data_IF_695326785303
#
_entry.id   IF_695326785303
#
_cell.length_a   1.000
_cell.length_b   1.000
_cell.length_c   1.000
_cell.angle_alpha   90.00
_cell.angle_beta   90.00
_cell.angle_gamma   90.00
#
_symmetry.space_group_name_H-M   'P 1'
#
loop_
_entity.id
_entity.type
_entity.pdbx_description
1 polymer ?
#
# COMPACT_ATOMS: atom_id res chain seq x y z
N UNK A 1 -41.64 -33.88 -18.37
CA UNK A 1 -40.81 -33.69 -19.38
C UNK A 1 -40.36 -32.41 -19.77
N UNK A 2 -39.55 -31.57 -19.09
CA UNK A 2 -38.63 -31.08 -19.53
C UNK A 2 -37.32 -30.56 -18.90
N UNK A 3 -36.84 -30.61 -20.18
CA UNK A 3 -34.70 -31.09 -20.14
C UNK A 3 -34.94 -29.15 -19.66
N UNK A 4 -34.21 -28.54 -18.87
CA UNK A 4 -33.50 -27.24 -18.92
C UNK A 4 -32.18 -27.43 -18.70
N UNK A 5 -31.19 -28.29 -19.34
CA UNK A 5 -29.81 -27.87 -19.14
C UNK A 5 -29.35 -26.80 -19.76
N UNK A 6 -29.04 -25.85 -18.44
CA UNK A 6 -28.42 -24.88 -18.08
C UNK A 6 -26.66 -24.75 -18.97
N UNK A 7 -26.17 -24.68 -20.18
CA UNK A 7 -25.07 -24.38 -20.99
C UNK A 7 -24.78 -23.11 -19.89
N UNK A 8 -23.06 -23.42 -19.71
CA UNK A 8 -22.50 -22.85 -19.09
C UNK A 8 -21.47 -22.61 -20.19
N UNK A 9 -21.74 -20.98 -20.30
CA UNK A 9 -21.30 -20.21 -21.26
C UNK A 9 -19.46 -19.82 -21.15
N UNK A 10 -18.87 -20.76 -21.44
CA UNK A 10 -17.57 -20.19 -21.21
C UNK A 10 -17.23 -19.12 -21.79
N UNK A 11 -17.34 -18.21 -21.17
CA UNK A 11 -16.42 -16.76 -22.01
C UNK A 11 -15.34 -17.11 -22.09
N UNK A 12 -14.80 -16.94 -23.38
CA UNK A 12 -13.32 -16.90 -24.04
C UNK A 12 -13.36 -15.55 -23.34
N UNK A 13 -12.03 -15.06 -22.90
CA UNK A 13 -11.76 -13.62 -22.87
C UNK A 13 -10.70 -13.57 -24.36
N UNK A 14 -11.48 -13.33 -25.37
CA UNK A 14 -10.38 -12.81 -26.37
C UNK A 14 -9.20 -11.88 -25.85
N UNK A 15 -8.18 -12.48 -26.01
CA UNK A 15 -6.75 -11.61 -26.04
C UNK A 15 -6.82 -10.60 -26.88
N UNK A 16 -6.87 -9.25 -26.70
CA UNK A 16 -6.93 -7.97 -27.47
C UNK A 16 -5.62 -7.96 -28.33
N UNK A 17 -5.36 -7.68 -29.40
CA UNK A 17 -4.11 -7.63 -29.96
C UNK A 17 -3.09 -6.63 -29.29
N UNK A 18 -3.46 -6.23 -28.70
CA UNK A 18 -2.80 -5.04 -27.98
C UNK A 18 -2.16 -5.69 -26.72
N UNK A 19 -3.34 -6.70 -25.83
CA UNK A 19 -2.31 -7.52 -24.75
C UNK A 19 -1.52 -8.44 -25.29
N UNK A 20 -1.98 -9.23 -26.96
CA UNK A 20 -0.69 -9.95 -27.02
C UNK A 20 0.46 -9.35 -27.43
N UNK A 21 0.60 -8.08 -27.93
CA UNK A 21 1.70 -7.66 -28.31
C UNK A 21 2.58 -6.81 -26.93
N UNK A 22 1.76 -6.40 -25.77
CA UNK A 22 2.23 -6.28 -24.34
C UNK A 22 2.55 -7.54 -23.77
N UNK A 23 2.06 -8.95 -23.96
CA UNK A 23 2.96 -10.09 -23.59
C UNK A 23 4.18 -10.80 -24.51
N UNK A 24 4.29 -10.39 -25.79
CA UNK A 24 5.28 -10.52 -26.83
C UNK A 24 6.51 -9.51 -26.46
N UNK A 25 5.74 -8.30 -25.91
CA UNK A 25 6.97 -7.46 -25.66
C UNK A 25 7.89 -7.78 -24.38
N UNK A 26 7.36 -8.40 -23.16
CA UNK A 26 7.89 -9.18 -21.87
C UNK A 26 8.86 -10.19 -22.57
N UNK A 27 8.35 -11.12 -23.51
CA UNK A 27 8.74 -12.18 -24.69
C UNK A 27 10.24 -11.65 -24.29
N UNK A 28 10.21 -10.42 -25.21
CA UNK A 28 11.56 -10.04 -25.82
C UNK A 28 12.44 -9.43 -24.68
N UNK A 29 12.24 -9.27 -23.39
CA UNK A 29 13.17 -9.20 -22.72
C UNK A 29 13.94 -10.31 -22.09
N UNK A 30 13.46 -11.52 -22.50
CA UNK A 30 13.54 -12.54 -21.59
C UNK A 30 13.24 -12.85 -20.20
N UNK A 31 12.31 -12.24 -19.65
CA UNK A 31 11.44 -12.66 -18.48
C UNK A 31 10.19 -12.21 -18.38
N UNK A 32 9.86 -13.88 -18.40
CA UNK A 32 8.53 -14.19 -18.58
C UNK A 32 8.49 -14.61 -16.72
N UNK A 33 6.74 -14.30 -16.34
CA UNK A 33 6.22 -14.82 -15.32
C UNK A 33 6.51 -15.94 -15.24
N UNK A 34 6.34 -16.67 -15.50
CA UNK A 34 6.37 -18.52 -15.79
C UNK A 34 8.29 -18.39 -15.18
N UNK A 35 9.18 -18.24 -16.05
CA UNK A 35 10.64 -17.90 -15.79
C UNK A 35 11.03 -16.94 -14.39
N UNK A 36 9.76 -16.49 -13.59
CA UNK A 36 10.06 -15.67 -12.36
C UNK A 36 9.93 -16.27 -11.17
N UNK A 37 8.65 -17.58 -11.58
CA UNK A 37 7.95 -18.39 -10.57
C UNK A 37 8.83 -19.75 -10.54
N UNK A 38 9.13 -20.25 -12.02
CA UNK A 38 10.35 -20.84 -11.62
C UNK A 38 11.50 -20.93 -11.18
N UNK A 39 12.37 -19.29 -11.27
CA UNK A 39 13.26 -18.76 -10.64
C UNK A 39 12.70 -19.34 -8.75
N UNK A 40 12.11 -18.55 -8.58
CA UNK A 40 11.24 -18.50 -7.37
C UNK A 40 11.12 -20.38 -6.62
N UNK A 41 10.82 -20.92 -7.48
CA UNK A 41 10.66 -22.28 -6.85
C UNK A 41 12.06 -23.14 -6.91
N UNK A 42 12.55 -22.94 -8.22
CA UNK A 42 13.96 -23.58 -7.74
C UNK A 42 15.06 -22.82 -6.96
N UNK A 43 14.89 -21.48 -6.34
CA UNK A 43 15.83 -20.68 -4.87
C UNK A 43 15.29 -21.66 -4.02
N UNK A 44 13.36 -21.35 -3.26
CA UNK A 44 13.46 -22.04 -2.43
C UNK A 44 13.99 -23.75 -2.73
N UNK A 45 13.64 -24.89 -3.95
CA UNK A 45 14.45 -26.17 -3.50
C UNK A 45 15.93 -26.08 -2.92
N UNK A 46 16.20 -25.11 -3.23
CA UNK A 46 18.31 -24.34 -3.37
C UNK A 46 18.21 -23.92 -1.84
N UNK A 47 17.56 -23.92 -0.59
CA UNK A 47 17.36 -23.51 0.75
C UNK A 47 17.89 -21.93 0.41
N UNK A 48 17.02 -21.16 -0.30
CA UNK A 48 17.21 -19.63 -0.32
C UNK A 48 16.18 -19.34 0.02
N UNK A 49 16.68 -18.95 1.20
CA UNK A 49 15.24 -18.20 2.51
C UNK A 49 14.56 -17.12 1.50
N UNK A 50 13.65 -16.76 0.91
CA UNK A 50 12.73 -15.72 0.29
C UNK A 50 13.72 -14.68 1.42
N UNK A 51 14.34 -13.51 0.90
CA UNK A 51 14.45 -12.08 1.62
C UNK A 51 13.14 -11.49 2.22
N UNK A 52 13.44 -11.50 3.27
CA UNK A 52 12.01 -10.55 3.85
C UNK A 52 11.92 -8.92 3.36
N UNK A 53 10.74 -8.77 2.60
CA UNK A 53 10.99 -7.90 1.86
C UNK A 53 9.69 -6.32 2.21
N UNK A 54 10.10 -5.34 2.77
CA UNK A 54 9.44 -4.38 2.75
C UNK A 54 9.12 -3.39 1.81
N UNK A 55 7.69 -2.83 1.34
CA UNK A 55 7.46 -2.35 -0.02
C UNK A 55 6.88 -0.73 0.97
N UNK A 56 7.79 0.27 0.74
CA UNK A 56 7.63 1.65 1.34
C UNK A 56 6.63 2.51 -0.14
N UNK A 57 5.49 2.73 0.42
CA UNK A 57 5.14 3.77 -1.09
C UNK A 57 4.28 4.95 -0.54
N UNK A 58 5.48 6.23 -1.20
CA UNK A 58 5.22 6.90 -1.09
C UNK A 58 4.38 8.25 -1.90
N UNK A 59 3.01 7.94 -1.79
CA UNK A 59 1.72 8.71 -2.54
C UNK A 59 2.35 10.35 -2.01
N UNK A 60 2.07 10.65 -3.51
CA UNK A 60 2.30 12.30 -3.32
C UNK A 60 1.41 12.73 -3.37
N UNK A 61 0.04 12.93 -3.27
CA UNK A 61 -1.26 13.64 -3.39
C UNK A 61 -1.52 14.70 -3.53
N UNK A 62 -2.26 15.52 -5.14
CA UNK A 62 -2.10 16.99 -5.06
C UNK A 62 -0.87 17.35 -5.79
N UNK A 63 -0.40 18.55 -5.41
CA UNK A 63 0.74 19.63 -5.79
C UNK A 63 1.65 19.15 -6.73
N UNK A 64 2.58 18.09 -6.39
CA UNK A 64 3.65 17.50 -7.24
C UNK A 64 2.91 17.16 -8.57
N UNK A 65 2.96 18.14 -9.52
CA UNK A 65 3.47 18.00 -11.19
C UNK A 65 4.23 17.13 -11.69
N UNK A 66 3.70 15.97 -12.79
CA UNK A 66 5.17 15.17 -13.02
C UNK A 66 5.88 16.48 -14.28
N UNK A 67 5.28 17.57 -14.67
CA UNK A 67 5.82 18.43 -15.38
C UNK A 67 6.94 19.39 -14.62
N UNK A 68 6.76 19.17 -13.29
CA UNK A 68 7.52 20.33 -11.70
C UNK A 68 8.58 19.01 -11.25
N UNK A 69 8.83 17.94 -11.57
CA UNK A 69 9.23 16.99 -11.06
C UNK A 69 10.25 16.68 -11.58
N UNK A 70 9.55 15.43 -12.83
CA UNK A 70 10.45 14.34 -13.59
C UNK A 70 10.43 13.99 -14.84
N UNK A 71 9.40 15.24 -15.30
CA UNK A 71 9.41 15.43 -16.54
C UNK A 71 8.59 16.54 -17.32
N UNK A 72 10.04 17.54 -17.25
CA UNK A 72 9.59 19.06 -17.49
C UNK A 72 9.45 19.56 -18.92
N UNK A 73 9.44 18.68 -19.86
CA UNK A 73 9.34 19.19 -21.05
C UNK A 73 10.23 20.32 -21.38
N UNK A 74 11.19 20.39 -21.65
CA UNK A 74 11.94 21.65 -21.43
C UNK A 74 11.94 22.34 -22.91
N UNK A 75 11.51 21.42 -24.08
CA UNK A 75 11.50 21.89 -25.58
C UNK A 75 9.94 21.98 -25.62
N UNK A 76 9.25 21.83 -25.25
CA UNK A 76 7.36 22.63 -25.16
C UNK A 76 7.28 23.62 -24.99
N UNK A 77 5.88 24.35 -26.05
CA UNK A 77 6.00 26.03 -25.54
C UNK A 77 5.98 25.74 -23.74
N UNK A 78 5.78 27.41 -24.00
CA UNK A 78 5.47 27.62 -22.63
C UNK A 78 4.47 26.97 -21.25
N UNK A 79 3.34 27.15 -22.20
CA UNK A 79 2.11 27.00 -21.58
C UNK A 79 1.87 25.65 -21.31
N UNK A 80 2.81 24.86 -22.06
CA UNK A 80 2.79 23.11 -21.34
C UNK A 80 4.32 22.62 -20.25
N UNK A 81 5.15 23.70 -20.31
CA UNK A 81 5.99 22.93 -19.28
C UNK A 81 6.10 23.53 -18.24
N UNK A 82 6.62 23.61 -17.18
CA UNK A 82 6.53 23.87 -15.68
C UNK A 82 7.60 25.03 -15.45
N UNK A 83 6.88 25.54 -14.77
CA UNK A 83 8.20 27.09 -14.28
C UNK A 83 9.15 26.52 -13.76
N UNK A 84 10.04 25.32 -13.59
CA UNK A 84 11.40 25.31 -13.21
C UNK A 84 12.15 24.64 -14.00
N UNK A 85 13.53 24.91 -14.10
CA UNK A 85 14.35 24.37 -14.71
C UNK A 85 15.05 22.86 -14.50
N UNK A 86 15.19 22.10 -15.58
CA UNK A 86 15.72 20.61 -15.73
C UNK A 86 17.34 20.88 -14.97
N UNK A 87 18.18 19.93 -14.00
CA UNK A 87 18.89 19.67 -13.90
C UNK A 87 19.95 18.41 -14.44
N UNK A 88 20.69 18.39 -15.06
CA UNK A 88 21.29 16.61 -15.02
C UNK A 88 21.73 16.28 -13.81
N UNK A 89 21.25 14.93 -13.92
CA UNK A 89 21.73 13.75 -12.93
C UNK A 89 22.45 13.15 -13.18
N UNK A 90 23.28 12.47 -12.35
CA UNK A 90 24.25 11.57 -12.33
C UNK A 90 24.64 10.53 -13.64
N UNK A 91 22.99 9.93 -14.13
CA UNK A 91 22.76 9.32 -15.57
C UNK A 91 22.65 10.17 -16.70
N UNK A 92 23.41 10.07 -17.67
CA UNK A 92 23.71 10.56 -19.03
C UNK A 92 22.13 11.11 -19.40
N UNK A 93 21.45 12.11 -20.01
CA UNK A 93 20.43 12.06 -20.58
C UNK A 93 19.12 11.55 -19.23
N UNK A 94 18.87 11.75 -18.77
CA UNK A 94 18.33 11.74 -17.55
C UNK A 94 18.49 13.17 -16.72
N UNK A 95 17.23 14.14 -16.87
CA UNK A 95 17.15 15.02 -16.14
C UNK A 95 15.98 15.32 -14.81
N UNK A 96 16.26 15.99 -14.42
CA UNK A 96 15.36 16.44 -12.76
C UNK A 96 14.61 17.53 -12.62
N UNK A 97 13.94 17.89 -11.72
CA UNK A 97 13.92 19.34 -11.41
C UNK A 97 14.85 19.89 -11.03
N UNK A 98 15.05 21.15 -10.46
CA UNK A 98 16.37 21.74 -10.46
C UNK A 98 15.70 21.81 -8.39
N UNK A 99 14.57 21.50 -7.75
CA UNK A 99 14.18 21.65 -6.46
C UNK A 99 14.49 19.75 -5.84
N UNK A 100 15.07 18.92 -7.14
CA UNK A 100 15.48 17.61 -6.86
C UNK A 100 16.46 17.20 -6.32
N UNK A 101 17.66 18.53 -6.04
CA UNK A 101 19.37 18.13 -6.28
C UNK A 101 20.00 16.37 -5.71
N UNK A 102 19.17 16.39 -4.59
CA UNK A 102 19.50 15.14 -4.07
C UNK A 102 18.99 13.66 -5.37
N UNK A 103 18.06 13.85 -5.57
CA UNK A 103 17.16 12.61 -6.20
C UNK A 103 18.19 12.72 -7.68
N UNK A 104 19.14 14.13 -8.30
CA UNK A 104 20.00 13.72 -9.06
C UNK A 104 20.95 13.28 -8.99
N UNK A 105 21.59 13.63 -7.86
CA UNK A 105 22.73 12.54 -7.28
C UNK A 105 22.81 11.35 -7.44
N UNK A 106 22.05 10.70 -7.01
CA UNK A 106 21.43 8.79 -6.72
C UNK A 106 20.19 8.77 -7.62
N UNK A 107 20.21 9.27 -9.26
CA UNK A 107 19.82 8.66 -10.50
C UNK A 107 20.19 7.53 -10.57
N UNK A 108 20.94 6.92 -10.34
CA UNK A 108 21.80 5.75 -10.72
C UNK A 108 20.39 4.43 -10.29
N UNK A 109 20.04 4.87 -9.00
CA UNK A 109 19.74 3.98 -7.69
C UNK A 109 18.05 3.59 -7.72
N UNK A 110 17.35 4.23 -8.95
CA UNK A 110 15.90 4.50 -8.98
C UNK A 110 15.42 4.22 -10.55
N UNK A 111 14.38 4.03 -11.18
CA UNK A 111 13.66 2.99 -12.06
C UNK A 111 12.64 4.97 -12.62
N UNK A 112 12.59 5.87 -13.61
CA UNK A 112 11.67 6.32 -13.66
C UNK A 112 10.76 6.18 -14.86
N UNK A 113 9.17 5.64 -14.53
CA UNK A 113 8.20 5.17 -15.78
C UNK A 113 7.14 6.70 -16.16
N UNK A 114 8.06 7.09 -17.16
CA UNK A 114 6.83 8.41 -17.14
C UNK A 114 5.85 8.08 -18.44
N UNK A 115 5.62 6.79 -18.71
CA UNK A 115 4.51 6.53 -19.63
C UNK A 115 3.07 6.05 -18.66
N UNK A 116 2.98 6.41 -17.54
CA UNK A 116 1.62 5.66 -16.89
C UNK A 116 1.00 6.70 -17.08
N UNK A 117 -0.27 6.16 -17.35
CA UNK A 117 -1.23 7.14 -18.18
C UNK A 117 -2.77 6.26 -17.73
N UNK A 118 -4.01 6.83 -17.78
CA UNK A 118 -5.11 7.07 -17.14
C UNK A 118 -5.94 7.82 -18.21
N UNK A 119 -7.64 7.70 -18.18
CA UNK A 119 -8.18 8.04 -19.28
C UNK A 119 -8.77 8.69 -17.96
N UNK A 120 -9.28 9.15 -16.96
CA UNK A 120 -9.55 9.74 -16.13
C UNK A 120 -9.57 10.75 -15.29
N UNK A 121 -10.35 12.25 -15.57
CA UNK A 121 -10.13 13.84 -15.31
C UNK A 121 -10.39 13.97 -13.87
N UNK A 122 -10.57 13.32 -12.75
CA UNK A 122 -10.92 13.44 -11.95
C UNK A 122 -10.01 12.31 -10.87
N UNK A 123 -9.88 13.04 -9.41
CA UNK A 123 -9.08 12.68 -7.99
C UNK A 123 -9.27 10.93 -7.84
N UNK A 124 -10.51 11.10 -7.70
CA UNK A 124 -10.73 9.51 -7.37
C UNK A 124 -10.48 8.40 -8.52
N UNK A 125 -11.22 8.52 -9.65
CA UNK A 125 -10.58 7.93 -10.57
C UNK A 125 -9.17 7.80 -11.41
N UNK A 126 -8.46 8.59 -10.96
CA UNK A 126 -6.65 8.59 -11.61
C UNK A 126 -6.21 7.70 -10.34
N UNK A 127 -6.31 7.99 -8.86
CA UNK A 127 -5.89 7.47 -7.71
C UNK A 127 -6.53 6.20 -7.74
N UNK A 128 -7.62 5.46 -7.85
CA UNK A 128 -8.17 4.74 -8.08
C UNK A 128 -7.71 3.40 -8.93
N UNK A 129 -7.22 4.14 -10.40
CA UNK A 129 -6.64 3.24 -10.98
C UNK A 129 -5.15 2.84 -10.70
N UNK A 130 -4.43 4.04 -10.23
CA UNK A 130 -3.31 3.84 -9.83
C UNK A 130 -3.26 2.91 -8.73
N UNK A 131 -3.50 3.32 -7.81
CA UNK A 131 -3.69 2.51 -6.62
C UNK A 131 -4.18 0.33 -6.30
N UNK A 132 -4.69 0.82 -7.52
CA UNK A 132 -5.54 -0.82 -7.40
C UNK A 132 -5.23 -1.50 -8.84
N UNK A 133 -4.18 -0.71 -10.00
CA UNK A 133 -4.71 -1.52 -11.17
C UNK A 133 -5.53 -1.64 -12.18
N UNK A 134 -7.52 -1.30 -11.28
CA UNK A 134 -8.34 -1.15 -11.88
C UNK A 134 -9.06 -0.12 -12.22
N UNK A 135 -9.84 -0.41 -13.37
CA UNK A 135 -10.73 0.84 -13.44
C UNK A 135 -11.57 0.91 -12.97
N UNK A 136 -12.08 2.09 -12.06
CA UNK A 136 -13.09 2.28 -11.27
C UNK A 136 -14.24 2.38 -12.00
N UNK A 137 -15.42 1.81 -11.54
CA UNK A 137 -16.76 1.48 -12.36
C UNK A 137 -17.72 3.03 -11.77
N UNK A 138 -17.05 3.47 -10.57
CA UNK A 138 -17.49 4.95 -10.69
C UNK A 138 -16.87 6.02 -10.05
N UNK A 139 -16.38 6.59 -11.12
CA UNK A 139 -14.85 7.39 -11.07
C UNK A 139 -14.89 8.57 -9.77
N UNK A 140 -16.38 9.34 -9.74
CA UNK A 140 -16.73 9.98 -8.73
C UNK A 140 -16.36 9.87 -7.57
N UNK A 141 -16.81 8.28 -7.04
CA UNK A 141 -16.57 7.47 -5.51
C UNK A 141 -15.51 7.75 -5.11
N UNK A 142 -15.10 8.62 -3.96
CA UNK A 142 -14.32 8.24 -2.91
C UNK A 142 -13.92 7.01 -2.39
N UNK A 143 -15.08 5.84 -2.37
CA UNK A 143 -14.73 4.46 -1.77
C UNK A 143 -14.01 4.04 -2.84
N UNK A 144 -13.22 2.94 -2.29
CA UNK A 144 -12.62 1.59 -3.02
C UNK A 144 -13.49 0.84 -3.31
N UNK A 145 -13.48 0.94 -4.96
CA UNK A 145 -14.13 -0.37 -5.41
C UNK A 145 -13.26 -1.93 -5.72
N UNK A 146 -12.02 -0.97 -5.41
CA UNK A 146 -11.18 -2.50 -6.23
C UNK A 146 -9.95 -2.45 -4.97
N UNK A 147 -9.30 -3.13 -4.03
CA UNK A 147 -8.57 -3.34 -3.45
C UNK A 147 -7.83 -2.96 -4.18
N UNK A 148 -6.78 -1.88 -3.02
CA UNK A 148 -5.59 -1.75 -3.62
C UNK A 148 -4.44 -2.33 -3.00
N UNK A 149 -2.58 -2.17 -3.09
CA UNK A 149 -1.54 -2.81 -2.70
C UNK A 149 -2.35 -3.72 -1.53
N UNK A 150 -2.04 -2.37 -0.03
CA UNK A 150 -1.80 -2.82 0.75
C UNK A 150 -2.88 -4.37 1.32
N UNK A 151 -4.15 -3.64 1.05
CA UNK A 151 -4.75 -4.79 1.51
C UNK A 151 -5.02 -5.86 0.91
N UNK A 152 -4.49 -6.19 0.02
CA UNK A 152 -4.07 -7.30 -0.53
C UNK A 152 -3.03 -7.94 0.09
N UNK A 153 -1.81 -7.22 0.03
CA UNK A 153 -0.51 -7.92 0.79
C UNK A 153 -0.88 -8.38 2.28
N UNK A 154 -2.00 -7.59 2.92
CA UNK A 154 -1.96 -7.88 3.89
C UNK A 154 -2.77 -9.64 4.52
N UNK A 155 -3.99 -9.31 3.44
CA UNK A 155 -4.80 -11.18 3.15
C UNK A 155 -3.66 -11.79 2.96
N UNK A 156 -2.76 -11.59 2.30
CA UNK A 156 -1.80 -12.86 1.78
C UNK A 156 -1.13 -12.86 2.89
N UNK A 157 -0.70 -12.28 3.51
CA UNK A 157 0.56 -11.87 4.87
C UNK A 157 -0.21 -12.90 5.93
N UNK A 158 -1.69 -12.70 6.08
CA UNK A 158 -2.45 -12.97 7.25
C UNK A 158 -2.08 -14.80 7.80
N UNK A 159 -1.81 -14.86 9.52
CA UNK A 159 -1.69 -15.77 9.71
C UNK A 159 0.46 -16.00 9.72
N UNK A 160 1.04 -15.91 8.55
CA UNK A 160 2.66 -15.79 8.01
C UNK A 160 3.29 -14.98 8.91
N UNK A 161 2.40 -13.35 9.62
CA UNK A 161 4.06 -12.87 10.41
C UNK A 161 2.99 -12.32 11.68
N UNK A 162 3.92 -11.84 12.43
CA UNK A 162 3.74 -11.45 13.89
C UNK A 162 2.54 -11.09 13.91
N UNK A 163 1.28 -11.35 14.88
CA UNK A 163 0.34 -10.64 14.77
C UNK A 163 0.10 -9.37 15.62
N UNK A 164 1.26 -9.41 16.40
CA UNK A 164 1.68 -8.19 17.00
C UNK A 164 2.00 -6.78 16.23
N UNK A 165 2.25 -7.22 15.29
CA UNK A 165 2.83 -6.18 14.26
C UNK A 165 2.05 -5.84 12.85
N UNK A 166 1.51 -4.60 12.87
CA UNK A 166 0.23 -4.12 11.64
C UNK A 166 1.38 -4.79 10.35
N UNK A 167 0.65 -5.45 9.56
CA UNK A 167 1.29 -6.00 8.02
C UNK A 167 1.51 -4.78 7.19
N UNK A 168 0.04 -3.88 6.76
CA UNK A 168 0.16 -2.73 6.28
C UNK A 168 -0.39 -1.47 7.32
N UNK A 169 0.80 -0.83 6.99
CA UNK A 169 0.59 0.49 7.86
C UNK A 169 0.62 1.75 7.10
N UNK A 170 -0.06 2.62 7.31
CA UNK A 170 -0.32 4.07 6.52
C UNK A 170 -0.07 5.17 7.61
N UNK A 171 0.69 6.66 6.91
CA UNK A 171 1.05 7.50 7.78
C UNK A 171 -0.40 8.46 8.16
N UNK A 172 -0.87 8.43 7.04
CA UNK A 172 -2.12 9.48 6.71
C UNK A 172 -3.76 8.41 6.52
N UNK A 173 -4.80 9.54 7.06
CA UNK A 173 -5.93 8.63 6.61
C UNK A 173 -6.29 8.78 5.24
N UNK A 174 -7.08 7.93 4.70
CA UNK A 174 -7.42 7.55 3.30
C UNK A 174 -6.65 8.33 2.20
N UNK A 175 -6.17 7.83 1.39
CA UNK A 175 -6.26 7.86 -0.47
C UNK A 175 -7.35 7.73 -1.07
N UNK A 176 -7.77 9.03 -2.06
CA UNK A 176 -9.07 8.26 -2.53
C UNK A 176 -9.04 7.57 -3.43
N UNK A 177 -10.10 6.65 -3.60
CA UNK A 177 -9.89 5.30 -4.36
C UNK A 177 -8.91 4.32 -3.58
N UNK A 178 -8.07 4.55 -2.85
CA UNK A 178 -7.39 3.25 -1.61
C UNK A 178 -8.66 2.65 -0.75
N UNK A 179 -8.18 1.25 -0.36
CA UNK A 179 -8.65 1.13 0.15
C UNK A 179 -8.90 -0.71 0.35
N UNK A 180 -9.57 -1.14 1.11
CA UNK A 180 -9.62 -2.81 1.24
C UNK A 180 -11.10 -2.96 0.04
N UNK A 181 -11.76 -2.69 -0.46
CA UNK A 181 -13.02 -2.84 -0.71
C UNK A 181 -13.72 -4.21 -0.51
N UNK A 182 -14.28 -5.29 -1.73
CA UNK A 182 -14.97 -6.16 -0.90
C UNK A 182 -13.98 -7.36 -0.16
N UNK A 183 -12.40 -6.87 0.55
CA UNK A 183 -11.82 -7.45 1.17
C UNK A 183 -12.37 -7.27 2.63
N UNK A 184 -12.66 -6.74 3.10
CA UNK A 184 -13.04 -6.03 4.58
C UNK A 184 -12.48 -4.83 5.02
N UNK A 185 -12.81 -4.79 6.22
CA UNK A 185 -11.83 -3.73 7.04
C UNK A 185 -10.53 -4.42 7.66
N UNK A 186 -11.05 -5.22 7.83
CA UNK A 186 -9.75 -6.57 8.59
C UNK A 186 -8.55 -6.27 7.74
N UNK A 187 -8.42 -5.49 7.01
CA UNK A 187 -7.24 -5.57 6.00
C UNK A 187 -6.93 -4.03 5.70
N UNK A 188 -7.94 -2.87 6.49
CA UNK A 188 -7.06 -1.77 5.93
C UNK A 188 -6.07 -1.09 7.23
N UNK A 189 -5.70 -0.55 6.31
CA UNK A 189 -4.05 0.34 7.21
C UNK A 189 -4.42 0.40 8.98
N UNK A 190 -3.27 -0.18 9.68
CA UNK A 190 -2.96 0.67 10.91
C UNK A 190 -2.23 2.14 10.46
N UNK A 191 -3.67 2.93 10.99
CA UNK A 191 -3.70 4.64 10.60
C UNK A 191 -2.65 5.37 11.75
N UNK A 192 -1.21 5.61 11.52
CA UNK A 192 -0.22 6.80 12.08
C UNK A 192 -0.88 8.51 12.10
N UNK A 193 -1.81 8.86 12.48
CA UNK A 193 -1.87 10.26 11.74
C UNK A 193 -1.59 11.29 13.05
N UNK A 194 -0.93 10.85 14.01
CA UNK A 194 -0.22 11.83 14.44
C UNK A 194 0.92 12.39 14.06
N UNK A 195 1.71 13.85 14.92
CA UNK A 195 2.69 14.39 14.04
C UNK A 195 3.87 13.83 14.51
N UNK A 196 5.01 12.35 14.07
CA UNK A 196 6.06 12.27 14.64
C UNK A 196 7.26 13.37 15.51
N UNK A 197 7.21 14.85 14.78
CA UNK A 197 7.86 15.73 15.03
C UNK A 197 7.39 16.46 16.54
N UNK A 198 6.66 15.93 16.14
CA UNK A 198 5.51 16.94 18.14
C UNK A 198 6.57 16.14 18.99
N UNK A 199 6.56 17.15 20.01
CA UNK A 199 7.27 16.88 21.19
C UNK A 199 6.41 15.59 22.06
N UNK A 200 5.59 15.97 21.85
CA UNK A 200 4.48 14.73 22.91
C UNK A 200 3.94 14.11 22.22
N UNK A 201 4.71 13.20 20.56
CA UNK A 201 3.91 12.23 19.87
C UNK A 201 4.11 11.06 20.50
N UNK A 202 2.93 10.29 19.94
CA UNK A 202 2.31 9.33 20.79
C UNK A 202 1.46 8.43 19.65
N UNK A 203 1.71 7.38 19.52
CA UNK A 203 1.03 6.43 18.17
C UNK A 203 -1.03 6.25 18.95
N UNK A 204 -1.81 7.15 18.40
CA UNK A 204 -2.89 6.69 19.48
C UNK A 204 -3.29 5.31 19.28
N UNK A 205 -3.91 4.53 20.43
CA UNK A 205 -4.35 2.85 20.80
C UNK A 205 -2.69 2.89 20.43
N UNK A 206 -2.10 2.80 20.78
CA UNK A 206 -0.81 1.46 21.03
C UNK A 206 -0.05 1.33 22.40
N UNK A 207 -0.96 2.06 23.45
CA UNK A 207 -0.91 2.23 24.94
C UNK A 207 -1.63 2.05 26.05
N UNK A 208 -2.17 1.01 26.34
CA UNK A 208 -2.93 0.88 27.59
C UNK A 208 -2.47 1.50 29.12
N UNK A 209 -3.06 2.47 29.10
CA UNK A 209 -3.00 3.69 30.18
C UNK A 209 -4.21 2.79 31.25
N UNK A 210 -3.82 3.02 32.66
CA UNK A 210 -4.14 1.83 33.67
C UNK A 210 -4.50 1.07 33.56
N UNK A 211 -6.07 0.60 34.47
CA UNK A 211 -6.85 -0.99 34.65
C UNK A 211 -8.03 -0.96 33.08
N UNK A 212 -7.50 -0.27 32.03
CA UNK A 212 -7.91 -0.66 31.18
C UNK A 212 -7.13 -2.37 30.35
N UNK A 213 -5.81 -2.44 31.21
CA UNK A 213 -5.44 -4.21 30.42
C UNK A 213 -6.36 -5.39 30.92
N UNK A 214 -6.55 -5.34 32.38
CA UNK A 214 -8.06 -6.00 33.14
C UNK A 214 -8.98 -5.73 31.99
N UNK A 215 -9.60 -4.43 31.99
CA UNK A 215 -10.92 -4.45 31.52
C UNK A 215 -11.18 -4.99 29.98
N UNK A 216 -9.94 -4.93 29.09
CA UNK A 216 -10.07 -5.54 28.27
C UNK A 216 -10.19 -7.09 28.22
N UNK A 217 -9.18 -7.56 29.05
CA UNK A 217 -9.43 -9.05 29.51
C UNK A 217 -10.57 -9.55 29.94
N UNK A 218 -11.35 -9.00 30.67
CA UNK A 218 -12.95 -9.16 31.18
C UNK A 218 -13.79 -8.92 29.74
N UNK A 219 -13.41 -7.53 29.18
CA UNK A 219 -14.39 -7.57 27.93
C UNK A 219 -14.44 -8.63 26.69
N UNK A 220 -12.88 -8.94 26.45
CA UNK A 220 -12.76 -10.12 25.21
C UNK A 220 -13.20 -11.27 25.75
N UNK A 221 -13.00 -11.62 27.24
CA UNK A 221 -14.00 -12.87 27.47
C UNK A 221 -15.69 -13.12 27.49
N UNK A 222 -15.79 -12.15 28.15
CA UNK A 222 -17.44 -11.26 27.65
C UNK A 222 -17.98 -11.72 26.18
N UNK A 223 -17.19 -10.84 25.17
CA UNK A 223 -17.72 -11.00 23.43
C UNK A 223 -17.51 -12.07 23.10
N UNK A 224 -16.39 -12.94 23.90
CA UNK A 224 -16.36 -14.17 23.25
C UNK A 224 -17.36 -15.34 23.81
N UNK A 225 -17.72 -15.26 24.76
CA UNK A 225 -18.99 -16.13 25.28
C UNK A 225 -20.37 -15.61 24.65
N UNK A 226 -20.41 -14.27 24.16
CA UNK A 226 -21.75 -14.11 23.44
C UNK A 226 -21.73 -14.45 21.89
N UNK A 227 -20.24 -14.07 21.35
CA UNK A 227 -19.88 -14.35 19.83
C UNK A 227 -20.01 -15.69 19.75
N UNK A 228 -19.72 -16.86 20.75
CA UNK A 228 -19.61 -18.58 20.85
C UNK A 228 -21.49 -18.80 21.13
N UNK A 229 -22.52 -17.98 21.41
CA UNK A 229 -23.71 -18.23 21.26
C UNK A 229 -24.34 -17.83 20.18
N UNK A 230 -23.84 -16.91 19.12
CA UNK A 230 -24.15 -16.31 17.52
C UNK A 230 -23.45 -16.95 17.02
N UNK A 231 -22.30 -17.72 17.07
CA UNK A 231 -21.88 -18.50 16.03
C UNK A 231 -22.60 -20.35 16.09
N UNK A 232 -23.46 -20.11 16.99
CA UNK A 232 -23.80 -21.65 17.04
C UNK A 232 -25.72 -20.99 16.23
N UNK A 233 -25.90 -19.90 16.02
CA UNK A 233 -27.29 -19.52 15.48
C UNK A 233 -26.99 -18.84 14.20
N UNK A 234 -25.71 -18.39 13.63
CA UNK A 234 -25.36 -17.68 12.42
C UNK A 234 -24.03 -17.87 11.68
N UNK A 235 -23.85 -18.67 10.62
CA UNK A 235 -22.40 -18.49 9.90
C UNK A 235 -22.38 -17.59 9.32
N UNK A 236 -21.89 -15.91 9.55
CA UNK A 236 -22.08 -15.14 8.30
C UNK A 236 -20.52 -14.43 8.40
N UNK A 237 -20.26 -14.43 7.06
CA UNK A 237 -18.39 -14.40 6.31
C UNK A 237 -18.36 -12.92 7.65
N UNK A 238 -19.11 -12.06 7.26
CA UNK A 238 -19.34 -10.76 8.02
C UNK A 238 -18.59 -10.45 9.62
N UNK A 239 -18.87 -11.62 10.42
CA UNK A 239 -18.51 -11.88 11.23
C UNK A 239 -17.29 -11.60 11.85
N UNK A 240 -17.00 -12.82 10.93
CA UNK A 240 -15.45 -13.63 11.30
C UNK A 240 -14.52 -12.38 10.69
N UNK A 241 -14.88 -11.59 9.76
CA UNK A 241 -14.10 -10.59 9.39
C UNK A 241 -13.44 -9.40 10.74
N UNK A 242 -15.04 -9.13 11.23
CA UNK A 242 -15.24 -8.56 12.34
C UNK A 242 -14.01 -8.98 13.69
N UNK A 243 -14.15 -10.45 13.99
CA UNK A 243 -13.34 -10.94 14.73
C UNK A 243 -12.01 -11.00 15.18
N UNK A 244 -11.88 -11.52 13.73
CA UNK A 244 -10.27 -11.14 13.00
C UNK A 244 -9.65 -9.55 13.12
N UNK A 245 -10.36 -8.81 13.07
CA UNK A 245 -9.60 -7.17 13.22
C UNK A 245 -9.90 -6.96 15.12
N UNK A 246 -10.95 -7.38 15.53
CA UNK A 246 -11.06 -7.05 17.27
C UNK A 246 -9.90 -8.09 17.58
N UNK A 247 -9.32 -9.30 17.05
CA UNK A 247 -8.10 -10.13 17.69
C UNK A 247 -6.76 -9.64 17.27
N UNK A 248 -6.72 -8.95 16.25
CA UNK A 248 -5.76 -8.52 16.12
C UNK A 248 -5.12 -6.82 16.19
N UNK A 249 -6.56 -6.15 16.96
CA UNK A 249 -6.34 -5.28 17.39
C UNK A 249 -5.96 -5.28 19.09
N UNK A 250 -6.41 -6.24 19.86
CA UNK A 250 -6.01 -6.43 20.82
C UNK A 250 -4.75 -7.23 20.99
N UNK A 251 -3.96 -7.93 19.65
CA UNK A 251 -2.48 -8.22 19.96
C UNK A 251 -1.92 -7.12 19.49
N UNK A 252 -2.04 -5.85 19.13
CA UNK A 252 -1.46 -4.56 19.22
C UNK A 252 -1.50 -3.56 20.45
N UNK A 253 -2.39 -3.71 20.41
CA UNK A 253 -2.62 -2.84 21.73
C UNK A 253 -1.66 -3.46 23.19
N UNK A 254 -1.79 -4.96 22.94
CA UNK A 254 -1.11 -5.86 24.22
C UNK A 254 0.14 -6.09 24.03
N UNK A 255 0.95 -5.69 23.14
CA UNK A 255 1.89 -6.26 22.22
C UNK A 255 3.04 -4.80 22.30
N UNK A 256 4.05 -5.08 23.47
CA UNK A 256 5.65 -3.95 23.72
C UNK A 256 6.45 -4.21 22.10
N UNK A 257 6.51 -4.78 20.86
CA UNK A 257 6.86 -4.73 19.94
C UNK A 257 6.51 -3.49 18.69
N UNK A 258 4.81 -3.53 19.05
CA UNK A 258 4.50 -2.28 18.54
C UNK A 258 5.06 -0.44 19.03
N UNK A 259 4.83 -1.02 20.03
CA UNK A 259 5.11 0.17 20.91
C UNK A 259 6.92 0.56 20.65
N UNK A 260 7.60 -0.37 20.58
CA UNK A 260 9.33 0.13 20.45
C UNK A 260 9.14 0.34 19.17
N UNK A 261 8.82 -0.44 17.97
CA UNK A 261 8.40 0.06 16.41
C UNK A 261 8.34 1.52 16.05
N UNK A 262 7.16 1.93 17.02
CA UNK A 262 7.03 3.59 16.12
C UNK A 262 7.39 4.54 17.73
N UNK A 263 8.14 4.05 18.19
CA UNK A 263 9.00 4.73 19.09
C UNK A 263 10.39 5.43 18.47
N UNK A 264 9.90 6.85 17.81
CA UNK A 264 10.72 7.13 17.09
C UNK A 264 11.86 7.92 18.12
N UNK A 265 12.28 8.07 19.49
CA UNK A 265 12.81 8.54 20.33
C UNK A 265 14.04 7.86 20.04
N UNK A 266 13.86 6.25 19.43
CA UNK A 266 14.95 5.65 19.63
C UNK A 266 16.22 5.73 18.93
N UNK A 267 15.45 6.69 17.50
CA UNK A 267 16.59 7.27 16.83
C UNK A 267 17.44 8.13 17.04
N UNK A 268 18.65 8.03 16.40
CA UNK A 268 20.03 8.88 17.21
C UNK A 268 19.66 10.51 15.99
N UNK A 269 20.10 11.72 16.55
CA UNK A 269 19.67 12.66 15.71
C UNK A 269 20.51 12.94 14.99
N UNK A 270 21.41 12.59 14.38
CA UNK A 270 22.06 12.33 13.26
C UNK A 270 20.95 11.70 12.10
N UNK A 271 20.47 10.97 12.43
CA UNK A 271 19.75 10.10 11.18
C UNK A 271 18.10 10.79 11.29
N UNK A 272 17.60 11.32 12.60
CA UNK A 272 16.45 12.03 12.46
C UNK A 272 16.91 13.48 12.05
N UNK A 273 17.66 14.30 11.79
CA UNK A 273 18.05 14.99 11.09
C UNK A 273 18.22 14.92 9.69
N UNK A 274 18.80 13.74 9.28
CA UNK A 274 19.19 13.38 7.97
C UNK A 274 18.04 13.24 6.86
N UNK A 275 16.71 12.68 7.61
CA UNK A 275 15.27 12.79 7.21
C UNK A 275 14.49 14.29 7.10
N UNK A 276 15.20 14.87 8.04
CA UNK A 276 14.36 16.53 8.46
C UNK A 276 13.79 16.65 9.32
N UNK A 277 13.70 16.97 10.40
CA UNK A 277 13.17 17.75 11.56
C UNK A 277 11.82 18.45 11.64
N UNK A 278 10.95 17.75 10.49
CA UNK A 278 9.21 18.28 10.36
C UNK A 278 8.68 17.24 10.07
N UNK A 279 7.79 17.17 9.96
CA UNK A 279 6.57 16.11 10.05
C UNK A 279 6.84 15.31 9.01
N UNK A 280 6.66 15.75 7.51
CA UNK A 280 6.70 14.48 6.16
C UNK A 280 8.19 13.89 6.60
N UNK A 281 9.45 14.60 7.15
CA UNK A 281 10.92 13.82 7.16
C UNK A 281 10.54 12.58 8.40
N UNK A 282 9.98 13.08 9.69
CA UNK A 282 9.76 11.91 10.62
C UNK A 282 9.20 10.93 10.30
N UNK A 283 7.53 11.39 9.65
CA UNK A 283 7.01 10.67 8.87
C UNK A 283 7.35 9.02 8.13
N UNK A 284 8.46 9.71 7.39
CA UNK A 284 9.47 9.22 6.35
C UNK A 284 10.15 8.15 7.25
N UNK A 285 11.09 8.40 8.40
CA UNK A 285 11.47 7.98 8.98
C UNK A 285 11.06 6.74 9.80
N UNK A 286 9.41 7.04 10.71
CA UNK A 286 8.57 6.22 11.18
C UNK A 286 8.50 4.87 10.34
#
# INVERSE_FOLDING_TARGET
ANNDSHLMQNKHHNLSRRSFLEAGSLLMSGLTLPDLLRSRAEGKQRGVIPKDTSVILIWLQGGPSHMDTYDLKPDAPREYRGEVSPISTVVPGLDVCELLPRHAEVADRFNLIRSISHGFANHAGGAGRFLSGYNPSKPLDPLAQSPCLGPVVSKMLQGSKDPRMPVYIASAKNVYGGGAAGLGSAYLPFVVSSDPDAADFKVSNLSLTGNLSDRIGDRTTLLNAIDNLKRRLDSNPTMDSLDKFNQQAISLLTGDKAVAAFDISQEDDKTRERYGRHKWGQRALL
#
